data_IF_601301447145
#
_entry.id   IF_601301447145
#
_cell.length_a   1.000
_cell.length_b   1.000
_cell.length_c   1.000
_cell.angle_alpha   90.00
_cell.angle_beta   90.00
_cell.angle_gamma   90.00
#
_symmetry.space_group_name_H-M   'P 1'
#
loop_
_entity.id
_entity.type
_entity.pdbx_description
1 polymer ?
#
# COMPACT_ATOMS: atom_id res chain seq x y z
N UNK A 1 -15.84 15.24 19.22
CA UNK A 1 -14.22 13.99 19.76
C UNK A 1 -14.73 12.49 19.35
N UNK A 2 -14.50 12.19 18.44
CA UNK A 2 -13.88 10.43 18.30
C UNK A 2 -12.55 10.22 18.91
N UNK A 3 -12.57 9.65 20.28
CA UNK A 3 -11.43 9.71 21.21
C UNK A 3 -11.25 8.07 20.40
N UNK A 4 -9.98 8.44 19.31
CA UNK A 4 -9.12 6.95 18.74
C UNK A 4 -8.90 6.23 19.67
N UNK A 5 -9.73 5.61 20.61
CA UNK A 5 -9.07 4.72 21.53
C UNK A 5 -8.84 3.26 21.06
N UNK A 6 -7.55 3.44 20.70
CA UNK A 6 -6.33 2.02 20.17
C UNK A 6 -6.67 1.57 21.92
N UNK A 7 -5.84 0.16 22.11
CA UNK A 7 -5.45 -0.44 23.29
C UNK A 7 -5.07 0.57 24.61
N UNK A 8 -5.09 0.95 25.56
CA UNK A 8 -4.51 1.93 26.53
C UNK A 8 -3.52 0.83 26.40
N UNK A 9 -2.22 1.97 25.77
CA UNK A 9 -0.89 1.82 26.15
C UNK A 9 -0.51 1.75 27.41
N UNK A 10 -0.13 0.60 28.52
CA UNK A 10 -0.54 0.34 30.04
C UNK A 10 1.00 0.56 30.32
N UNK A 11 2.12 0.17 29.11
CA UNK A 11 3.66 0.80 29.44
C UNK A 11 3.72 2.04 28.99
N UNK A 12 5.39 2.74 29.12
CA UNK A 12 6.27 3.91 28.70
C UNK A 12 5.79 3.26 26.84
N UNK A 13 6.06 4.13 26.18
CA UNK A 13 7.18 3.79 25.20
C UNK A 13 8.47 3.83 25.37
N UNK A 14 8.94 2.64 24.21
CA UNK A 14 10.72 2.44 24.45
C UNK A 14 10.92 2.25 22.81
N UNK A 15 11.71 3.05 22.55
CA UNK A 15 12.28 2.85 21.30
C UNK A 15 12.75 1.75 20.78
N UNK A 16 12.54 0.98 20.05
CA UNK A 16 12.54 -0.82 19.58
C UNK A 16 14.17 -0.26 18.62
N UNK A 17 14.38 0.69 18.00
CA UNK A 17 15.48 0.87 16.97
C UNK A 17 16.32 -0.16 17.02
N UNK A 18 17.52 0.13 18.05
CA UNK A 18 18.35 -0.91 18.69
C UNK A 18 18.52 -2.23 18.21
N UNK A 19 16.98 -2.77 19.11
CA UNK A 19 16.51 -3.91 19.02
C UNK A 19 16.98 -4.57 17.51
N UNK A 20 15.85 -3.93 16.92
CA UNK A 20 15.90 -4.42 15.16
C UNK A 20 16.62 -3.90 14.42
N UNK A 21 18.03 -3.63 14.79
CA UNK A 21 19.13 -3.37 14.16
C UNK A 21 19.72 -4.45 14.49
N UNK A 22 20.24 -5.00 16.19
CA UNK A 22 20.43 -5.75 16.23
C UNK A 22 19.88 -7.39 15.59
N UNK A 23 18.57 -7.35 15.27
CA UNK A 23 17.86 -8.84 14.26
C UNK A 23 18.53 -8.33 12.71
N UNK A 24 19.09 -7.21 12.17
CA UNK A 24 19.47 -6.70 11.17
C UNK A 24 20.94 -8.08 11.61
N UNK A 25 21.77 -7.35 11.91
CA UNK A 25 22.80 -8.41 12.28
C UNK A 25 23.00 -9.43 11.85
N UNK A 26 22.13 -10.30 12.49
CA UNK A 26 21.99 -11.74 12.49
C UNK A 26 21.70 -12.07 11.14
N UNK A 27 20.23 -11.41 10.60
CA UNK A 27 20.52 -11.70 9.33
C UNK A 27 21.36 -11.29 8.65
N UNK A 28 22.28 -10.97 8.92
CA UNK A 28 23.18 -10.26 7.54
C UNK A 28 24.55 -11.47 7.24
N UNK A 29 24.50 -12.55 8.93
CA UNK A 29 25.17 -13.36 8.70
C UNK A 29 25.17 -14.57 7.82
N UNK A 30 23.62 -14.74 7.65
CA UNK A 30 23.14 -15.52 7.24
C UNK A 30 22.47 -15.22 5.76
N UNK A 31 22.38 -13.94 5.23
CA UNK A 31 22.50 -13.26 3.95
C UNK A 31 22.32 -14.49 3.07
N UNK A 32 21.32 -14.76 2.03
CA UNK A 32 21.65 -16.07 0.92
C UNK A 32 21.04 -15.20 -0.45
N UNK A 33 20.54 -14.02 -0.26
CA UNK A 33 20.30 -13.09 -1.67
C UNK A 33 21.46 -12.58 -2.15
N UNK A 34 22.66 -13.17 -2.24
CA UNK A 34 23.29 -12.22 -2.84
C UNK A 34 23.44 -11.95 -3.85
N UNK A 35 22.41 -12.49 -5.09
CA UNK A 35 22.60 -12.35 -6.42
C UNK A 35 21.85 -12.04 -7.07
N UNK A 36 20.35 -11.13 -5.82
CA UNK A 36 19.18 -10.70 -6.62
C UNK A 36 19.64 -9.56 -7.80
N UNK A 37 18.75 -9.49 -8.99
CA UNK A 37 18.85 -8.45 -9.54
C UNK A 37 17.82 -7.24 -9.17
N UNK A 38 17.84 -6.03 -9.74
CA UNK A 38 17.30 -4.82 -9.45
C UNK A 38 15.26 -4.87 -9.94
N UNK A 39 15.83 -6.06 -11.06
CA UNK A 39 15.00 -5.80 -11.79
C UNK A 39 13.69 -7.24 -11.37
N UNK A 40 12.33 -6.95 -10.71
CA UNK A 40 11.73 -7.86 -9.74
C UNK A 40 11.16 -9.20 -11.32
N UNK A 41 11.44 -10.69 -10.58
CA UNK A 41 11.89 -11.71 -11.78
C UNK A 41 10.42 -12.08 -11.89
N UNK A 42 9.62 -11.59 -11.40
CA UNK A 42 7.82 -11.78 -11.59
C UNK A 42 7.19 -10.70 -12.79
N UNK A 43 8.36 -9.55 -12.74
CA UNK A 43 7.83 -8.43 -13.95
C UNK A 43 6.39 -7.49 -13.20
N UNK A 44 6.20 -8.01 -11.80
CA UNK A 44 5.00 -7.22 -10.67
C UNK A 44 5.18 -6.13 -10.24
N UNK A 45 4.41 -6.02 -10.18
CA UNK A 45 4.47 -4.40 -9.08
C UNK A 45 2.94 -4.74 -8.17
N UNK A 46 3.35 -4.48 -6.64
CA UNK A 46 2.04 -4.11 -6.00
C UNK A 46 1.77 -3.05 -5.38
N UNK A 47 0.64 -2.69 -5.18
CA UNK A 47 0.39 -1.71 -4.19
C UNK A 47 -0.59 -1.74 -3.72
N UNK A 48 -0.19 -1.50 -2.20
CA UNK A 48 -1.05 -2.19 -1.06
C UNK A 48 -1.08 -0.78 0.07
N UNK A 49 -2.15 -1.45 1.18
CA UNK A 49 -2.01 -0.44 2.06
C UNK A 49 -0.95 -1.01 3.37
N UNK A 50 -0.35 0.26 3.95
CA UNK A 50 0.87 0.14 5.28
C UNK A 50 0.07 -0.42 6.29
N UNK A 51 -1.22 -1.22 6.52
CA UNK A 51 -1.34 -1.91 7.36
C UNK A 51 -0.65 -3.20 8.19
N UNK A 52 -0.38 -3.23 9.12
CA UNK A 52 0.94 -4.27 9.48
C UNK A 52 0.31 -5.60 9.82
N UNK A 53 -1.18 -6.08 9.70
CA UNK A 53 -1.77 -7.21 9.30
C UNK A 53 -1.65 -7.81 8.03
N UNK A 54 -0.97 -7.17 7.23
CA UNK A 54 -0.92 -7.66 5.90
C UNK A 54 1.05 -7.84 5.58
N UNK A 55 1.36 -8.84 5.63
CA UNK A 55 2.41 -9.57 4.99
C UNK A 55 2.28 -9.96 3.53
N UNK A 56 2.84 -9.21 2.49
CA UNK A 56 2.56 -9.20 1.43
C UNK A 56 2.98 -10.58 0.57
N UNK A 57 4.82 -10.63 1.25
CA UNK A 57 5.16 -11.45 0.47
C UNK A 57 4.38 -13.33 1.09
N UNK A 58 3.71 -13.68 2.09
CA UNK A 58 3.25 -14.81 2.77
C UNK A 58 2.13 -14.42 2.13
N UNK A 59 1.20 -13.64 2.22
CA UNK A 59 -0.15 -13.54 1.53
C UNK A 59 -0.03 -14.20 0.31
N UNK A 60 1.10 -13.44 -0.81
CA UNK A 60 0.76 -13.80 -2.40
C UNK A 60 2.02 -15.10 -2.61
N UNK A 61 2.74 -15.46 -1.83
CA UNK A 61 3.39 -16.55 -1.85
C UNK A 61 4.70 -15.91 -2.61
N UNK A 62 5.04 -14.76 -2.67
CA UNK A 62 6.48 -14.23 -2.91
C UNK A 62 7.42 -14.18 -2.22
N UNK A 63 8.86 -14.45 -2.80
CA UNK A 63 10.32 -13.87 -2.42
C UNK A 63 10.50 -12.83 -2.55
N UNK A 64 11.84 -12.56 -1.73
CA UNK A 64 12.81 -11.51 -2.03
C UNK A 64 12.95 -11.75 -4.10
N UNK A 65 13.06 -10.36 -4.27
CA UNK A 65 13.81 -10.05 -5.62
C UNK A 65 12.39 -10.46 -6.81
N UNK A 66 10.91 -11.10 -6.11
CA UNK A 66 10.19 -10.81 -7.35
C UNK A 66 9.39 -10.14 -7.48
N UNK A 67 9.16 -9.17 -6.81
CA UNK A 67 8.30 -7.84 -7.09
C UNK A 67 8.45 -6.34 -6.37
N UNK A 68 8.05 -5.49 -7.29
CA UNK A 68 8.12 -4.48 -6.27
C UNK A 68 7.06 -4.36 -5.42
N UNK A 69 7.26 -4.03 -4.14
CA UNK A 69 6.18 -3.73 -2.97
C UNK A 69 6.24 -2.47 -2.38
N UNK A 70 4.84 -1.42 -3.21
CA UNK A 70 4.44 -0.17 -2.56
C UNK A 70 3.68 0.06 -1.73
N UNK A 71 3.81 0.91 -0.28
CA UNK A 71 2.75 0.63 0.73
C UNK A 71 2.52 2.16 0.87
N UNK A 72 0.86 2.95 1.46
CA UNK A 72 1.13 4.07 1.45
C UNK A 72 0.13 3.70 2.69
N UNK A 73 -0.64 4.53 3.19
CA UNK A 73 -2.29 4.87 3.86
C UNK A 73 -3.28 3.96 2.65
N UNK A 74 -3.65 3.04 3.05
CA UNK A 74 -5.06 2.81 2.31
C UNK A 74 -4.65 2.13 0.86
N UNK A 75 -3.43 2.11 0.66
CA UNK A 75 -2.55 1.33 -0.96
C UNK A 75 -3.65 2.13 -1.60
N UNK A 76 -3.67 3.56 -1.70
CA UNK A 76 -4.10 4.34 -2.67
C UNK A 76 -3.21 5.04 -3.77
N UNK A 77 -3.82 5.41 -5.32
CA UNK A 77 -3.53 5.86 -6.00
C UNK A 77 -2.90 6.92 -6.03
N UNK A 78 -1.69 7.66 -5.38
CA UNK A 78 -0.86 8.95 -5.18
C UNK A 78 -0.33 9.34 -6.57
N UNK A 79 0.15 10.03 -6.88
CA UNK A 79 1.21 10.80 -7.70
C UNK A 79 2.71 10.39 -7.21
N UNK A 80 2.84 10.02 -6.27
CA UNK A 80 4.16 9.66 -5.65
C UNK A 80 3.81 7.73 -6.24
N UNK A 81 2.66 7.42 -6.10
CA UNK A 81 2.48 5.85 -6.35
C UNK A 81 2.46 5.37 -8.00
N UNK A 82 1.95 6.41 -8.67
CA UNK A 82 2.61 7.13 -9.91
C UNK A 82 3.59 7.02 -10.89
N UNK A 83 4.25 8.27 -9.89
CA UNK A 83 5.86 8.15 -10.16
C UNK A 83 6.56 6.71 -10.12
N UNK A 84 6.38 5.97 -9.09
CA UNK A 84 7.17 5.16 -8.58
C UNK A 84 6.67 3.65 -9.66
N UNK A 85 5.53 4.01 -9.86
CA UNK A 85 5.04 2.60 -11.13
C UNK A 85 5.50 3.03 -12.17
N UNK A 86 5.88 4.46 -12.65
CA UNK A 86 6.28 4.96 -14.21
C UNK A 86 7.75 4.48 -14.37
N UNK A 87 8.49 4.57 -12.80
CA UNK A 87 9.89 3.99 -12.92
C UNK A 87 10.27 2.67 -12.97
N UNK A 88 9.24 1.99 -12.02
CA UNK A 88 8.82 0.26 -11.88
C UNK A 88 8.88 -0.22 -13.53
N UNK A 89 8.58 0.12 -14.46
CA UNK A 89 7.76 -0.07 -15.75
C UNK A 89 8.62 0.12 -16.74
N UNK A 90 9.11 1.64 -16.70
CA UNK A 90 10.11 1.98 -17.60
C UNK A 90 11.80 1.84 -17.67
N UNK A 91 12.12 1.34 -16.38
CA UNK A 91 13.39 1.04 -16.09
C UNK A 91 13.43 -0.02 -15.56
N UNK A 92 13.00 -0.60 -14.48
CA UNK A 92 13.00 -2.16 -14.11
C UNK A 92 12.04 -3.45 -14.47
N UNK A 93 11.43 -2.82 -15.52
CA UNK A 93 11.29 -4.27 -16.29
C UNK A 93 9.18 -4.84 -16.24
N UNK A 94 8.92 -3.68 -14.71
CA UNK A 94 7.56 -4.31 -14.68
C UNK A 94 6.17 -4.41 -15.91
N UNK A 95 5.59 -5.43 -15.82
CA UNK A 95 4.72 -5.04 -17.02
C UNK A 95 2.95 -5.33 -16.24
N UNK A 96 3.23 -5.79 -15.00
CA UNK A 96 1.64 -6.12 -14.37
C UNK A 96 1.52 -5.39 -13.03
N UNK A 97 0.49 -4.98 -12.80
CA UNK A 97 0.19 -4.37 -11.40
C UNK A 97 -0.88 -4.98 -10.56
N UNK A 98 -0.56 -5.41 -9.65
CA UNK A 98 -1.53 -5.85 -8.48
C UNK A 98 -2.01 -4.58 -7.76
N UNK A 99 -3.28 -4.23 -7.64
CA UNK A 99 -3.95 -3.31 -6.69
C UNK A 99 -4.71 -4.22 -5.22
N UNK A 100 -4.12 -3.68 -4.18
CA UNK A 100 -4.58 -4.60 -3.32
C UNK A 100 -5.39 -4.09 -1.99
N UNK A 101 -6.18 -3.57 -1.74
CA UNK A 101 -7.07 -3.16 -0.75
C UNK A 101 -6.78 -3.86 0.37
N UNK A 102 -7.69 -3.98 1.36
CA UNK A 102 -8.28 -4.59 2.72
C UNK A 102 -9.38 -4.46 3.40
N UNK A 103 -10.08 -4.93 3.75
CA UNK A 103 -11.44 -5.09 4.78
C UNK A 103 -10.91 -4.31 6.25
N UNK A 104 -11.77 -3.81 6.51
CA UNK A 104 -11.32 -2.55 8.21
C UNK A 104 -9.88 -1.85 7.98
N UNK A 105 -10.11 -1.39 6.63
CA UNK A 105 -9.11 -0.13 6.99
C UNK A 105 -8.97 1.02 7.76
N UNK A 106 -7.57 1.49 8.42
CA UNK A 106 -7.94 2.82 8.78
C UNK A 106 -8.52 3.51 8.51
N UNK A 107 -8.19 3.59 7.53
CA UNK A 107 -8.61 5.26 6.13
C UNK A 107 -10.21 4.82 6.15
N UNK A 108 -10.78 3.99 6.47
CA UNK A 108 -12.44 3.62 6.57
C UNK A 108 -13.24 4.66 7.79
N UNK A 109 -12.10 4.74 8.48
CA UNK A 109 -12.34 5.38 9.70
C UNK A 109 -12.62 6.85 10.06
N UNK A 110 -11.49 7.72 9.03
CA UNK A 110 -11.31 9.15 8.76
C UNK A 110 -12.12 9.52 7.84
N UNK A 111 -12.58 10.85 7.33
CA UNK A 111 -12.69 11.73 6.49
C UNK A 111 -11.79 12.77 6.34
N UNK A 112 -11.61 13.19 4.89
CA UNK A 112 -11.06 14.23 4.84
C UNK A 112 -10.98 15.00 5.22
N UNK A 113 -12.00 15.86 5.18
CA UNK A 113 -12.52 17.34 5.48
C UNK A 113 -12.07 17.50 7.47
N UNK A 114 -12.88 16.74 7.97
CA UNK A 114 -12.36 16.15 9.42
C UNK A 114 -11.10 15.90 9.26
N UNK A 115 -10.20 15.24 8.97
CA UNK A 115 -8.78 15.45 9.12
C UNK A 115 -7.70 16.22 9.40
N UNK A 116 -8.24 17.06 8.37
CA UNK A 116 -7.38 18.29 7.33
C UNK A 116 -8.12 19.51 8.47
N UNK A 117 -9.33 19.64 9.14
CA UNK A 117 -9.55 20.55 10.38
C UNK A 117 -9.15 20.38 11.27
N UNK A 118 -9.04 19.12 11.56
CA UNK A 118 -8.32 18.82 13.13
C UNK A 118 -6.95 19.00 13.01
N UNK A 119 -5.99 18.63 12.06
CA UNK A 119 -4.66 19.04 11.99
C UNK A 119 -4.39 20.94 11.06
N UNK A 120 -5.06 21.54 10.93
CA UNK A 120 -5.21 22.96 10.93
C UNK A 120 -5.37 23.51 12.24
N UNK A 121 -6.61 23.16 12.60
CA UNK A 121 -6.64 23.58 14.44
C UNK A 121 -5.70 23.34 15.09
N UNK A 122 -5.07 22.34 15.19
CA UNK A 122 -3.72 22.08 16.38
C UNK A 122 -2.63 22.42 15.55
N UNK A 123 -2.40 22.85 14.56
CA UNK A 123 -0.82 23.35 13.56
C UNK A 123 -0.83 24.97 12.93
N UNK A 124 -1.99 25.20 12.99
CA UNK A 124 -2.73 26.49 11.95
C UNK A 124 -2.32 26.54 11.00
N UNK A 125 -2.09 25.14 10.12
CA UNK A 125 -1.83 25.09 8.87
C UNK A 125 -2.86 23.71 7.83
N UNK A 126 -3.24 24.33 6.96
CA UNK A 126 -3.98 22.98 6.35
C UNK A 126 -3.11 22.75 5.50
N UNK A 127 -3.66 21.19 5.46
CA UNK A 127 -2.35 20.07 4.55
C UNK A 127 -3.02 20.23 3.12
N UNK A 128 -2.09 20.70 2.09
CA UNK A 128 -2.36 20.97 0.69
C UNK A 128 -2.14 19.33 -0.09
N UNK A 129 -1.96 18.52 0.42
CA UNK A 129 -2.49 16.96 0.64
C UNK A 129 -3.27 16.43 0.28
N UNK A 130 -4.24 15.60 -0.46
CA UNK A 130 -5.28 14.47 -0.15
C UNK A 130 -5.17 13.36 0.76
N UNK A 131 -5.90 12.93 1.56
CA UNK A 131 -6.21 12.42 2.50
C UNK A 131 -6.29 10.53 1.39
N UNK A 132 -6.88 10.96 0.48
CA UNK A 132 -7.77 9.78 -0.33
C UNK A 132 -8.67 9.22 0.31
N UNK A 133 -8.90 9.42 1.41
CA UNK A 133 -10.13 8.66 2.24
C UNK A 133 -11.16 7.93 1.58
N UNK A 134 -11.82 7.10 2.01
CA UNK A 134 -12.76 5.83 1.33
C UNK A 134 -13.61 5.29 2.57
N UNK A 135 -14.44 4.99 2.21
CA UNK A 135 -15.44 4.13 3.00
C UNK A 135 -15.42 2.85 2.75
N UNK A 136 -15.58 2.65 1.49
CA UNK A 136 -15.79 1.35 0.38
C UNK A 136 -14.39 0.80 -0.17
N UNK A 137 -13.77 0.01 0.42
CA UNK A 137 -12.59 -0.73 -0.56
C UNK A 137 -12.80 -1.25 -1.97
N UNK A 138 -13.64 -1.79 -2.24
CA UNK A 138 -14.22 -2.07 -3.54
C UNK A 138 -14.21 -1.24 -4.86
N UNK A 139 -15.26 -0.04 -4.04
CA UNK A 139 -15.49 1.18 -4.58
C UNK A 139 -13.81 1.94 -4.99
N UNK A 140 -12.98 1.89 -4.30
CA UNK A 140 -11.71 2.43 -3.96
C UNK A 140 -11.02 1.92 -4.71
N UNK A 141 -10.70 0.74 -4.88
CA UNK A 141 -10.04 -0.27 -6.00
C UNK A 141 -10.33 0.03 -7.30
N UNK A 142 -11.82 -0.09 -7.63
CA UNK A 142 -12.20 0.67 -8.99
C UNK A 142 -11.22 1.71 -8.90
N UNK A 143 -11.87 2.74 -8.34
CA UNK A 143 -11.44 3.91 -8.82
C UNK A 143 -10.17 4.33 -9.01
N UNK A 144 -9.07 3.24 -8.58
CA UNK A 144 -7.80 3.12 -8.57
C UNK A 144 -7.42 2.38 -10.07
N UNK A 145 -8.07 1.25 -10.27
CA UNK A 145 -7.78 1.04 -11.89
C UNK A 145 -8.06 2.07 -12.62
N UNK A 146 -9.28 2.55 -12.65
CA UNK A 146 -9.80 3.78 -13.59
C UNK A 146 -8.50 4.43 -13.41
N UNK A 147 -8.40 4.93 -12.54
CA UNK A 147 -6.87 6.32 -12.25
C UNK A 147 -5.95 6.03 -13.43
N UNK A 148 -5.25 4.47 -12.91
CA UNK A 148 -4.14 3.85 -13.64
C UNK A 148 -4.38 4.30 -15.17
N UNK A 149 -5.45 3.32 -15.39
CA UNK A 149 -6.20 3.46 -17.49
C UNK A 149 -6.25 4.53 -17.61
N UNK A 150 -6.09 6.02 -17.37
CA UNK A 150 -6.58 7.18 -17.62
C UNK A 150 -4.90 8.06 -17.27
N UNK A 151 -3.81 7.74 -16.61
CA UNK A 151 -2.78 8.39 -16.40
C UNK A 151 -1.93 8.01 -17.75
N UNK A 152 -1.17 8.26 -18.67
CA UNK A 152 -0.33 8.83 -19.57
C UNK A 152 1.17 8.40 -18.92
N UNK A 153 1.23 8.45 -17.87
CA UNK A 153 2.76 8.00 -17.40
C UNK A 153 2.54 6.31 -17.00
N UNK A 154 1.81 5.73 -16.96
CA UNK A 154 1.73 4.19 -16.63
C UNK A 154 1.62 3.76 -18.28
N UNK A 155 2.61 3.08 -18.72
CA UNK A 155 2.79 2.44 -19.84
C UNK A 155 2.15 0.87 -20.23
N UNK A 156 2.94 -0.03 -19.44
CA UNK A 156 1.51 -0.97 -19.49
C UNK A 156 0.12 -1.37 -18.39
N UNK A 157 -0.88 -1.52 -19.24
CA UNK A 157 -1.93 -1.27 -18.27
C UNK A 157 -3.16 -2.48 -18.47
N UNK A 158 -2.89 -3.18 -19.37
CA UNK A 158 -3.19 -4.38 -19.96
C UNK A 158 -3.31 -5.10 -18.74
N UNK A 159 -2.42 -5.36 -17.74
CA UNK A 159 -2.36 -6.53 -16.46
C UNK A 159 -2.65 -5.84 -14.92
N UNK A 160 -3.28 -4.94 -15.55
CA UNK A 160 -3.79 -4.46 -14.17
C UNK A 160 -5.07 -4.77 -13.11
N UNK A 161 -4.69 -5.57 -12.60
CA UNK A 161 -6.11 -6.10 -11.33
C UNK A 161 -5.92 -5.21 -10.07
N UNK A 162 -7.50 -5.58 -9.87
CA UNK A 162 -7.69 -4.81 -8.54
C UNK A 162 -8.19 -6.23 -7.29
N UNK A 163 -7.97 -6.05 -6.41
CA UNK A 163 -8.07 -6.98 -5.14
C UNK A 163 -8.63 -6.61 -3.95
N UNK A 164 -9.24 -7.27 -2.79
CA UNK A 164 -9.44 -6.70 -1.51
C UNK A 164 -9.25 -8.01 -0.84
N UNK A 165 -8.13 -7.73 0.12
CA UNK A 165 -7.84 -9.23 1.43
C UNK A 165 -8.84 -8.82 2.40
N UNK A 166 -9.54 -9.66 2.92
CA UNK A 166 -10.24 -10.07 3.95
C UNK A 166 -9.72 -10.53 4.99
N UNK A 167 -9.03 -9.37 6.27
CA UNK A 167 -8.32 -9.55 7.01
C UNK A 167 -8.94 -10.37 8.01
N UNK A 168 -9.99 -10.90 8.43
CA UNK A 168 -10.74 -11.93 8.72
C UNK A 168 -10.28 -13.45 9.05
N UNK A 169 -10.72 -13.27 7.18
CA UNK A 169 -10.54 -15.15 6.75
C UNK A 169 -9.37 -15.00 5.81
N UNK A 170 -8.62 -14.09 5.41
CA UNK A 170 -7.02 -14.19 4.90
C UNK A 170 -7.67 -14.44 3.09
N UNK A 171 -8.75 -13.86 2.86
CA UNK A 171 -9.02 -14.59 1.43
C UNK A 171 -8.65 -12.68 0.93
N UNK A 172 -8.39 -13.27 -0.58
CA UNK A 172 -8.05 -12.50 -1.60
C UNK A 172 -9.21 -11.88 -2.52
N UNK A 173 -9.90 -11.49 -2.55
CA UNK A 173 -11.36 -11.44 -3.45
C UNK A 173 -10.92 -10.14 -4.68
N UNK A 174 -11.40 -10.31 -5.76
CA UNK A 174 -10.99 -9.86 -7.04
C UNK A 174 -11.80 -8.94 -7.26
N UNK A 175 -11.70 -7.84 -7.72
CA UNK A 175 -12.54 -6.82 -7.96
C UNK A 175 -12.67 -6.05 -9.36
N UNK A 176 -13.96 -6.82 -10.19
CA UNK A 176 -13.89 -6.28 -11.38
C UNK A 176 -14.21 -4.65 -11.72
N UNK A 177 -13.74 -4.17 -12.92
CA UNK A 177 -14.66 -3.09 -13.59
C UNK A 177 -15.70 -3.05 -13.94
N UNK A 178 -16.49 -2.07 -13.69
CA UNK A 178 -18.13 -2.13 -14.49
C UNK A 178 -17.42 -2.38 -15.52
N UNK A 179 -18.51 -2.64 -16.80
CA UNK A 179 -18.35 -2.51 -17.99
C UNK A 179 -18.57 -1.07 -18.51
N UNK A 180 -18.06 -0.41 -18.46
CA UNK A 180 -18.70 1.09 -19.46
C UNK A 180 -19.59 0.71 -20.30
N UNK A 181 -20.47 0.51 -20.11
CA UNK A 181 -21.63 0.57 -21.81
C UNK A 181 -21.74 2.41 -22.64
#
# INVERSE_FOLDING_TARGET
>A
MHEHQGPPITEPFHPNADELIGHNGRYAEHFPDTDLQVDPLRHLAVVTCMDSRMDIFQLLGLGNGESHIIRNAGGVITDDVIRSLCLSQRYLGTKEIILLHHTDCGLQRVTEDVFKAELEAELGIKPWWALESFSDPYADVRQSMKRLQLTPFVQYKEHVRGFVYDVTTGLVNEVELDDVG
#
